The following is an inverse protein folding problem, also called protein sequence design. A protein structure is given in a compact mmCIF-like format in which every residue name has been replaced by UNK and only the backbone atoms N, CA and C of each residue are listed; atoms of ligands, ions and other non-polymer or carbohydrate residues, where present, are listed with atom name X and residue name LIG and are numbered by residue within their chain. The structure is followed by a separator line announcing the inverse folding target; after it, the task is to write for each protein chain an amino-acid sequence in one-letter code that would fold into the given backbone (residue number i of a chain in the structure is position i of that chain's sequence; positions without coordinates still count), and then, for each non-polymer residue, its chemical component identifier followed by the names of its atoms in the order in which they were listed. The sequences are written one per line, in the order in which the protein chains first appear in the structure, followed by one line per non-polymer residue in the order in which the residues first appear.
data_IF_972317116100
#
_entry.id   IF_972317116100
#
_cell.length_a   1.000
_cell.length_b   1.000
_cell.length_c   1.000
_cell.angle_alpha   90.00
_cell.angle_beta   90.00
_cell.angle_gamma   90.00
#
_symmetry.space_group_name_H-M   'P 1'
#
loop_
_entity.id
_entity.type
_entity.pdbx_description
1 polymer ?
#
# COMPACT_ATOMS: atom_id res chain seq x y z
N UNK A 1 -28.50 -29.21 65.45
CA UNK A 1 -27.61 -29.97 64.72
C UNK A 1 -28.26 -28.44 63.48
N UNK A 2 -27.48 -27.97 62.93
CA UNK A 2 -27.63 -26.56 61.70
C UNK A 2 -27.38 -27.41 60.44
N UNK A 3 -27.98 -27.61 59.54
CA UNK A 3 -27.47 -27.88 58.56
C UNK A 3 -27.31 -26.67 57.73
N UNK A 4 -25.64 -26.00 56.98
CA UNK A 4 -25.55 -25.21 56.25
C UNK A 4 -25.67 -25.90 54.76
N UNK A 5 -26.40 -24.86 53.89
CA UNK A 5 -26.83 -25.12 52.59
C UNK A 5 -25.92 -24.50 52.08
N UNK A 6 -24.30 -25.12 51.08
CA UNK A 6 -23.79 -24.29 50.52
C UNK A 6 -24.11 -24.09 48.88
N UNK A 7 -24.82 -22.75 48.45
CA UNK A 7 -25.17 -22.66 47.33
C UNK A 7 -23.75 -22.36 46.10
N UNK A 8 -23.89 -23.16 45.68
CA UNK A 8 -22.91 -23.65 44.08
C UNK A 8 -23.18 -22.10 43.08
N UNK A 9 -22.67 -21.32 43.13
CA UNK A 9 -22.91 -20.04 42.06
C UNK A 9 -22.53 -20.71 40.54
N UNK A 10 -23.18 -20.94 40.04
CA UNK A 10 -22.63 -20.98 38.54
C UNK A 10 -22.27 -20.05 37.68
N UNK A 11 -20.65 -19.42 37.57
CA UNK A 11 -20.61 -18.04 36.63
C UNK A 11 -20.53 -18.70 35.50
N UNK A 12 -21.58 -17.97 34.31
CA UNK A 12 -21.84 -18.26 33.36
C UNK A 12 -20.77 -17.45 32.69
N UNK A 13 -19.62 -17.83 31.86
CA UNK A 13 -18.66 -17.22 31.19
C UNK A 13 -19.64 -17.12 29.82
N UNK A 14 -20.19 -15.66 29.50
CA UNK A 14 -20.37 -15.45 28.17
C UNK A 14 -19.26 -15.47 27.09
N UNK A 15 -19.28 -15.87 26.20
CA UNK A 15 -18.32 -15.49 25.27
C UNK A 15 -17.99 -14.40 24.78
N UNK A 16 -17.18 -13.73 24.47
CA UNK A 16 -17.02 -12.26 23.92
C UNK A 16 -17.14 -12.58 22.94
N UNK A 17 -17.86 -12.13 21.94
CA UNK A 17 -18.26 -11.99 20.47
C UNK A 17 -17.23 -10.81 20.34
N UNK A 18 -16.04 -11.59 20.09
CA UNK A 18 -15.21 -10.17 18.78
C UNK A 18 -15.86 -9.72 17.98
N UNK A 19 -16.29 -8.59 17.62
CA UNK A 19 -16.89 -7.96 17.09
C UNK A 19 -16.01 -7.76 15.86
N UNK A 20 -15.58 -8.40 15.01
CA UNK A 20 -14.73 -8.42 13.91
C UNK A 20 -14.76 -6.96 13.34
N UNK A 21 -13.88 -5.65 13.52
CA UNK A 21 -13.80 -4.20 12.32
C UNK A 21 -13.66 -4.73 11.37
N UNK A 22 -14.74 -4.90 10.60
CA UNK A 22 -14.73 -5.19 8.74
C UNK A 22 -14.45 -3.66 8.29
N UNK A 23 -12.88 -3.93 7.95
CA UNK A 23 -12.03 -3.41 7.48
C UNK A 23 -12.60 -3.62 5.83
N UNK A 24 -14.33 -3.59 5.47
CA UNK A 24 -14.32 -3.90 4.18
C UNK A 24 -14.75 -1.90 3.62
N UNK A 25 -15.00 -1.94 2.43
CA UNK A 25 -15.21 -0.79 1.67
C UNK A 25 -15.95 -1.06 0.51
N UNK A 26 -16.80 -0.12 0.07
CA UNK A 26 -17.31 -0.61 -1.36
C UNK A 26 -16.96 0.06 -2.70
N UNK A 27 -17.14 -1.38 -3.60
CA UNK A 27 -16.71 -1.16 -5.05
C UNK A 27 -18.31 -1.14 -5.78
N UNK A 28 -18.43 0.18 -5.85
CA UNK A 28 -19.98 0.26 -6.27
C UNK A 28 -20.69 0.21 -5.43
N UNK A 29 -21.85 -1.30 -5.97
CA UNK A 29 -22.60 -1.89 -4.60
C UNK A 29 -22.06 -3.00 -3.95
N UNK A 30 -20.92 -3.48 -4.00
CA UNK A 30 -20.54 -4.43 -4.09
C UNK A 30 -19.02 -4.25 -2.69
N UNK A 31 -19.38 -5.14 -1.31
CA UNK A 31 -18.68 -4.73 -0.67
C UNK A 31 -17.25 -5.83 -0.76
N UNK A 32 -15.83 -5.11 0.09
CA UNK A 32 -15.22 -6.34 -0.90
C UNK A 32 -14.41 -5.81 0.54
N UNK A 33 -13.78 -7.27 1.42
CA UNK A 33 -12.99 -6.95 2.82
C UNK A 33 -11.69 -7.45 3.34
N UNK A 34 -11.46 -7.12 4.38
CA UNK A 34 -10.06 -8.04 4.02
C UNK A 34 -10.42 -9.67 4.31
N UNK A 35 -8.93 -9.90 4.00
CA UNK A 35 -9.31 -11.87 3.50
C UNK A 35 -9.89 -12.43 2.16
N UNK A 36 -10.76 -11.37 1.19
CA UNK A 36 -10.91 -11.67 0.20
C UNK A 36 -9.87 -12.18 -1.13
N UNK A 37 -10.56 -12.89 -1.80
CA UNK A 37 -8.76 -13.43 -2.34
C UNK A 37 -8.86 -12.36 -3.87
N UNK A 38 -7.86 -12.25 -4.34
CA UNK A 38 -7.62 -11.47 -5.62
C UNK A 38 -8.77 -11.03 -6.61
N UNK A 39 -9.37 -12.75 -6.41
CA UNK A 39 -10.04 -12.83 -8.48
C UNK A 39 -11.41 -12.49 -7.72
N UNK A 40 -11.54 -12.54 -6.36
CA UNK A 40 -12.64 -11.66 -5.78
C UNK A 40 -12.96 -10.41 -6.26
N UNK A 41 -12.02 -9.80 -5.26
CA UNK A 41 -12.20 -8.45 -5.72
C UNK A 41 -11.99 -7.46 -6.62
N UNK A 42 -11.17 -8.42 -8.33
CA UNK A 42 -10.96 -7.79 -9.49
C UNK A 42 -12.39 -7.97 -9.79
N UNK A 43 -13.52 -8.91 -9.50
CA UNK A 43 -15.09 -9.32 -10.35
C UNK A 43 -15.89 -8.27 -9.39
N UNK A 44 -15.23 -7.76 -8.21
CA UNK A 44 -16.10 -6.61 -7.74
C UNK A 44 -15.87 -5.42 -7.64
N UNK A 45 -14.28 -4.49 -8.51
CA UNK A 45 -13.81 -3.60 -8.32
C UNK A 45 -13.48 -3.04 -10.00
N UNK A 46 -13.05 -2.26 -10.04
CA UNK A 46 -12.96 -1.72 -11.36
C UNK A 46 -11.92 -2.28 -11.71
N UNK A 47 -10.81 -2.26 -12.77
CA UNK A 47 -9.73 -2.08 -12.78
C UNK A 47 -8.62 -1.70 -12.29
N UNK A 48 -7.51 -1.95 -11.52
CA UNK A 48 -6.87 -1.06 -11.00
C UNK A 48 -5.50 -0.47 -12.11
N UNK A 49 -5.45 0.91 -12.20
CA UNK A 49 -4.88 1.89 -12.81
C UNK A 49 -3.27 1.58 -12.28
N UNK A 50 -2.92 1.06 -11.37
CA UNK A 50 -1.51 1.41 -11.08
C UNK A 50 -1.69 -0.23 -10.35
N UNK A 51 -0.58 -1.16 -10.74
CA UNK A 51 0.01 -2.08 -9.85
C UNK A 51 1.33 -2.68 -9.60
N UNK A 52 1.52 -3.29 -8.18
CA UNK A 52 2.86 -3.17 -8.54
C UNK A 52 2.95 -4.40 -7.41
N UNK A 53 4.15 -5.44 -7.28
CA UNK A 53 4.43 -6.10 -6.81
C UNK A 53 5.98 -6.54 -6.29
N UNK A 54 5.80 -7.09 -5.06
CA UNK A 54 7.21 -7.28 -4.32
C UNK A 54 6.90 -8.50 -3.51
N UNK A 55 8.35 -8.88 -3.35
CA UNK A 55 8.53 -9.86 -2.37
C UNK A 55 8.74 -9.72 -0.59
N UNK A 56 8.09 -9.60 -0.21
CA UNK A 56 8.44 -8.74 1.55
C UNK A 56 8.92 -10.30 2.14
N UNK A 57 9.57 -9.80 3.53
CA UNK A 57 9.94 -10.72 4.80
C UNK A 57 8.48 -10.80 5.62
N UNK A 58 7.55 -11.80 5.47
CA UNK A 58 6.25 -11.87 6.56
C UNK A 58 6.69 -12.77 7.74
N UNK A 59 7.83 -13.11 8.09
CA UNK A 59 7.75 -13.95 9.43
C UNK A 59 9.96 -13.47 9.43
N UNK A 60 10.10 -13.20 10.99
CA UNK A 60 11.48 -12.82 10.93
C UNK A 60 11.43 -13.50 12.16
N UNK A 61 12.92 -14.11 12.55
CA UNK A 61 12.85 -14.23 14.18
C UNK A 61 13.29 -13.39 14.81
N UNK A 62 13.96 -13.56 15.67
CA UNK A 62 14.06 -12.27 17.23
C UNK A 62 15.74 -11.95 16.76
N UNK A 63 16.42 -13.09 15.78
CA UNK A 63 17.60 -11.80 15.34
C UNK A 63 17.52 -11.52 13.90
N UNK A 64 16.66 -11.38 13.29
CA UNK A 64 15.89 -10.53 12.27
C UNK A 64 15.74 -11.89 10.56
N UNK A 65 16.46 -12.82 11.25
CA UNK A 65 16.45 -13.59 10.04
C UNK A 65 15.55 -14.15 9.50
N UNK A 66 14.80 -13.84 8.19
CA UNK A 66 13.86 -14.12 7.65
C UNK A 66 13.05 -15.38 7.68
N UNK A 67 11.98 -16.32 8.09
CA UNK A 67 11.67 -17.22 8.09
C UNK A 67 10.97 -17.52 6.84
N UNK A 68 9.90 -16.50 6.18
CA UNK A 68 8.94 -16.76 5.33
C UNK A 68 8.88 -15.50 4.77
N UNK A 69 9.08 -15.27 3.13
CA UNK A 69 9.04 -14.34 2.04
C UNK A 69 7.27 -14.59 1.54
N UNK A 70 7.17 -14.01 1.56
CA UNK A 70 5.59 -13.60 0.58
C UNK A 70 5.43 -12.59 -0.49
N UNK A 71 4.50 -12.68 -1.26
CA UNK A 71 4.17 -12.12 -2.59
C UNK A 71 3.44 -11.05 -2.13
N UNK A 72 4.04 -9.44 -2.21
CA UNK A 72 3.15 -8.52 -1.56
C UNK A 72 2.57 -7.52 -3.08
N UNK A 73 1.09 -8.20 -3.51
CA UNK A 73 0.76 -7.82 -4.73
C UNK A 73 -0.07 -6.14 -4.07
N UNK A 74 0.33 -5.05 -4.74
CA UNK A 74 -0.80 -3.74 -4.58
C UNK A 74 -1.16 -3.28 -5.65
N UNK A 75 -2.79 -3.08 -5.18
CA UNK A 75 -3.50 -1.97 -6.72
C UNK A 75 -4.13 -0.58 -6.09
N UNK A 76 -3.66 0.47 -7.16
CA UNK A 76 -4.73 1.60 -6.79
C UNK A 76 -5.62 1.44 -7.93
N UNK A 77 -6.77 2.05 -6.79
CA UNK A 77 -8.18 1.85 -7.71
C UNK A 77 -8.90 3.62 -7.66
N UNK A 78 -9.12 4.00 -9.13
CA UNK A 78 -9.51 5.66 -9.11
C UNK A 78 -11.52 5.83 -8.98
N UNK A 79 -11.80 6.69 -8.35
CA UNK A 79 -13.14 6.25 -8.60
C UNK A 79 -13.78 7.77 -8.75
N UNK A 80 -12.96 8.68 -9.43
CA UNK A 80 -13.14 9.20 -9.86
C UNK A 80 -12.74 10.84 -8.43
N UNK A 81 -12.74 12.17 -8.86
CA UNK A 81 -12.37 13.19 -8.41
C UNK A 81 -13.18 13.34 -7.19
N UNK A 82 -14.21 12.86 -6.98
CA UNK A 82 -15.29 13.05 -5.76
C UNK A 82 -15.05 11.94 -4.47
N UNK A 83 -14.20 11.25 -5.13
CA UNK A 83 -13.84 9.81 -4.05
C UNK A 83 -12.38 9.85 -3.63
N UNK A 84 -12.42 9.20 -2.14
CA UNK A 84 -10.59 8.94 -2.29
C UNK A 84 -10.03 7.50 -3.75
N UNK A 85 -8.61 7.94 -3.73
CA UNK A 85 -8.53 6.34 -4.74
C UNK A 85 -8.41 5.45 -3.03
N UNK A 86 -8.32 4.51 -3.55
CA UNK A 86 -7.92 2.91 -2.83
C UNK A 86 -6.74 2.22 -3.35
N UNK A 87 -6.25 2.32 -2.07
CA UNK A 87 -5.08 1.28 -2.44
C UNK A 87 -5.11 0.04 -1.66
N UNK A 88 -4.86 -1.19 -2.18
CA UNK A 88 -5.08 -2.37 -1.87
C UNK A 88 -3.82 -3.63 -1.48
N UNK A 89 -3.78 -3.69 -0.75
CA UNK A 89 -2.44 -4.68 -0.38
C UNK A 89 -2.71 -6.11 -0.54
N UNK A 90 -2.65 -6.94 -1.18
CA UNK A 90 -2.76 -8.26 -1.07
C UNK A 90 -1.33 -8.73 -0.36
N UNK A 91 -1.72 -9.92 0.26
CA UNK A 91 -0.76 -10.90 0.78
C UNK A 91 -1.21 -11.88 0.34
N UNK A 92 0.14 -13.10 -0.75
CA UNK A 92 -0.51 -14.36 -0.81
C UNK A 92 -1.59 -14.45 -1.99
N UNK A 93 -1.95 -13.79 -2.64
CA UNK A 93 -3.33 -13.65 -3.00
C UNK A 93 -4.75 -13.32 -2.83
N UNK A 94 -4.71 -13.23 -1.12
CA UNK A 94 -5.88 -12.71 -0.33
C UNK A 94 -5.22 -10.79 0.12
N UNK A 95 -6.65 -10.40 -0.02
CA UNK A 95 -6.80 -9.10 0.47
C UNK A 95 -6.56 -8.50 2.21
N UNK A 96 -5.07 -8.00 2.72
CA UNK A 96 -4.40 -7.81 3.57
C UNK A 96 -5.01 -6.21 4.73
N UNK A 97 -4.80 -5.80 3.41
CA UNK A 97 -4.72 -4.20 3.56
C UNK A 97 -5.64 -3.17 2.94
N UNK A 98 -6.33 -2.68 3.47
CA UNK A 98 -7.00 -1.56 2.37
C UNK A 98 -6.73 0.13 3.26
N UNK A 99 -5.94 0.82 2.26
CA UNK A 99 -5.45 2.65 2.90
C UNK A 99 -6.69 3.13 1.67
N UNK A 100 -7.36 4.38 2.39
CA UNK A 100 -7.33 5.88 1.77
C UNK A 100 -6.19 6.13 0.69
N UNK A 101 -6.04 7.10 -0.12
CA UNK A 101 -5.02 7.55 -0.81
C UNK A 101 -5.87 9.22 -0.76
N UNK A 102 -5.43 10.15 -1.32
CA UNK A 102 -5.87 11.48 -1.87
C UNK A 102 -7.05 11.45 -3.09
N UNK A 103 -7.54 12.26 -3.43
CA UNK A 103 -8.98 12.20 -4.25
C UNK A 103 -8.25 11.85 -5.60
N UNK A 104 -9.36 10.86 -6.23
CA UNK A 104 -9.34 10.17 -7.56
C UNK A 104 -8.93 12.01 -8.73
N UNK A 105 -9.28 10.96 -9.56
CA UNK A 105 -8.92 11.93 -11.08
C UNK A 105 -10.53 11.53 -11.90
N UNK A 106 -10.64 12.87 -12.73
CA UNK A 106 -11.93 12.26 -13.39
C UNK A 106 -11.50 11.75 -14.67
N UNK A 107 -10.32 12.38 -15.48
CA UNK A 107 -9.58 12.06 -16.38
C UNK A 107 -9.00 10.45 -16.27
N UNK A 108 -8.97 9.46 -17.53
CA UNK A 108 -7.96 8.51 -17.26
C UNK A 108 -6.75 9.02 -16.61
N UNK A 109 -6.30 7.95 -15.51
CA UNK A 109 -5.46 7.86 -14.71
C UNK A 109 -3.92 7.93 -15.41
N UNK A 110 -2.85 9.04 -15.56
CA UNK A 110 -1.47 8.99 -16.21
C UNK A 110 -2.16 9.44 -17.25
N UNK A 111 -3.51 10.26 -18.47
CA UNK A 111 -3.38 10.47 -19.20
C UNK A 111 -2.93 12.16 -19.56
N UNK A 112 -2.70 12.86 -18.26
CA UNK A 112 -2.48 14.15 -18.05
C UNK A 112 -1.10 14.36 -17.66
N UNK A 113 -0.47 15.70 -17.98
CA UNK A 113 1.35 15.95 -18.00
C UNK A 113 0.95 17.23 -17.13
N UNK A 114 1.40 17.22 -15.61
CA UNK A 114 2.04 18.10 -14.93
C UNK A 114 2.82 18.71 -15.57
N UNK A 115 2.29 20.54 -14.77
CA UNK A 115 3.72 21.49 -14.90
C UNK A 115 4.63 21.55 -13.48
N UNK A 116 4.97 21.72 -13.64
CA UNK A 116 6.62 22.15 -12.77
C UNK A 116 6.27 22.16 -10.73
N UNK A 117 4.99 23.04 -10.93
CA UNK A 117 3.93 23.54 -9.59
C UNK A 117 3.40 22.61 -9.19
N UNK A 118 3.03 21.31 -9.94
CA UNK A 118 2.03 19.86 -9.66
C UNK A 118 3.18 19.18 -8.66
N UNK A 119 4.30 19.11 -8.81
CA UNK A 119 5.05 18.12 -8.21
C UNK A 119 6.02 18.58 -7.17
N UNK A 120 5.16 18.84 -5.74
CA UNK A 120 5.48 19.63 -4.53
C UNK A 120 4.61 18.94 -3.39
N UNK A 121 4.26 17.62 -3.47
CA UNK A 121 3.39 17.01 -2.55
C UNK A 121 4.14 15.96 -1.94
N UNK A 122 5.45 16.09 -0.67
CA UNK A 122 5.98 14.84 -0.37
C UNK A 122 4.74 13.66 0.58
N UNK A 123 5.27 12.58 0.49
CA UNK A 123 4.38 11.58 0.93
C UNK A 123 3.02 11.11 0.08
N UNK A 124 2.99 11.54 -1.16
CA UNK A 124 2.04 10.94 -2.00
C UNK A 124 2.63 9.42 -2.38
N UNK A 125 1.94 8.47 -3.02
CA UNK A 125 2.31 7.23 -3.51
C UNK A 125 2.70 7.46 -4.70
N UNK A 126 3.17 6.70 -5.55
CA UNK A 126 3.83 6.75 -7.08
C UNK A 126 2.34 6.67 -7.86
N UNK A 127 1.33 5.55 -7.51
CA UNK A 127 0.55 5.46 -8.06
C UNK A 127 -0.34 6.99 -8.47
N UNK A 128 -0.37 8.08 -7.08
CA UNK A 128 -0.99 9.30 -6.97
C UNK A 128 -0.14 10.44 -8.00
N UNK A 129 0.81 10.12 -7.90
CA UNK A 129 1.66 10.80 -9.26
C UNK A 129 1.50 10.69 -10.46
N UNK A 130 1.52 9.85 -10.67
CA UNK A 130 1.03 8.68 -11.88
C UNK A 130 -0.46 9.51 -12.65
N UNK A 131 -1.52 9.06 -11.41
CA UNK A 131 -2.64 9.19 -11.82
C UNK A 131 -2.37 10.86 -12.32
N UNK A 132 -2.00 11.75 -11.66
CA UNK A 132 -1.90 13.11 -11.79
C UNK A 132 -1.47 13.66 -13.51
N UNK A 133 -0.05 13.44 -13.12
CA UNK A 133 0.77 13.57 -14.01
C UNK A 133 1.44 12.35 -15.37
N UNK A 134 1.26 11.39 -15.25
CA UNK A 134 1.47 10.77 -16.21
C UNK A 134 3.06 10.08 -15.83
N UNK A 135 3.42 9.38 -16.74
CA UNK A 135 4.10 8.92 -16.96
C UNK A 135 5.43 9.82 -17.04
N UNK A 136 7.00 9.72 -15.85
CA UNK A 136 8.25 10.49 -16.40
C UNK A 136 8.89 10.62 -17.60
N UNK A 137 9.17 11.29 -17.68
CA UNK A 137 10.63 11.00 -19.15
C UNK A 137 11.34 10.21 -19.00
N UNK A 138 12.26 10.15 -17.57
CA UNK A 138 13.10 9.01 -17.09
C UNK A 138 12.80 8.59 -16.20
N UNK A 139 12.85 7.50 -15.96
CA UNK A 139 12.67 6.84 -14.52
C UNK A 139 13.52 5.47 -14.30
N UNK A 140 14.24 5.44 -13.06
CA UNK A 140 15.68 4.44 -12.51
C UNK A 140 15.57 3.86 -11.44
N UNK A 141 15.59 2.82 -11.23
CA UNK A 141 15.45 1.90 -9.92
C UNK A 141 17.29 2.29 -9.26
N UNK A 142 17.27 2.52 -7.97
CA UNK A 142 18.52 2.84 -7.22
C UNK A 142 18.49 1.41 -6.74
N UNK A 143 19.69 0.66 -7.03
CA UNK A 143 19.88 -0.55 -6.59
C UNK A 143 20.24 -0.31 -4.94
N UNK A 144 19.55 -1.04 -4.09
CA UNK A 144 19.49 -0.92 -2.35
C UNK A 144 21.03 -2.22 -2.26
N UNK A 145 21.71 -1.01 -0.99
CA UNK A 145 22.88 -1.79 -1.25
C UNK A 145 22.44 -3.22 -0.35
N UNK A 146 22.21 -4.62 -0.34
CA UNK A 146 22.50 -5.38 0.10
C UNK A 146 23.15 -6.10 1.04
N UNK A 147 23.20 -5.23 2.25
CA UNK A 147 24.13 -5.28 3.54
C UNK A 147 24.04 -6.93 3.90
N UNK A 148 25.09 -8.02 2.85
CA UNK A 148 25.28 -9.57 3.31
C UNK A 148 26.17 -9.32 5.17
N UNK A 149 25.07 -9.58 6.27
CA UNK A 149 25.80 -9.66 7.02
C UNK A 149 26.57 -10.92 7.00
N UNK A 150 27.74 -11.01 7.71
CA UNK A 150 29.22 -11.96 7.99
C UNK A 150 28.15 -12.42 8.85
N UNK A 151 27.90 -13.62 8.99
CA UNK A 151 27.49 -14.29 9.92
C UNK A 151 26.10 -13.76 10.86
N UNK A 152 25.03 -14.77 10.40
CA UNK A 152 23.79 -14.20 10.75
C UNK A 152 22.99 -13.27 10.98
N UNK A 153 23.10 -11.94 10.48
CA UNK A 153 22.47 -10.97 10.30
C UNK A 153 21.50 -10.56 9.77
N UNK A 154 20.62 -9.65 10.18
CA UNK A 154 19.47 -9.29 9.70
C UNK A 154 19.72 -8.42 8.33
N UNK A 155 19.01 -9.29 7.30
CA UNK A 155 19.00 -8.25 6.51
C UNK A 155 17.99 -7.56 6.24
N UNK A 156 19.05 -6.14 6.64
CA UNK A 156 17.80 -5.02 6.38
C UNK A 156 17.79 -4.50 4.95
N UNK A 157 16.83 -5.16 4.58
CA UNK A 157 16.24 -4.54 3.12
C UNK A 157 16.16 -3.18 3.15
N UNK A 158 17.17 -2.22 2.45
CA UNK A 158 17.08 -0.90 2.51
C UNK A 158 15.49 -1.23 1.29
N UNK A 159 14.97 0.02 1.77
CA UNK A 159 13.62 0.26 0.88
C UNK A 159 14.17 0.17 -0.41
N UNK A 160 13.29 -0.10 -1.16
CA UNK A 160 13.17 0.31 -2.98
C UNK A 160 12.94 1.90 -2.80
N UNK A 161 14.57 2.45 -3.44
CA UNK A 161 14.32 3.64 -3.88
C UNK A 161 14.41 3.48 -5.70
N UNK A 162 13.19 4.42 -6.09
CA UNK A 162 12.94 5.11 -7.11
C UNK A 162 12.88 6.55 -7.68
N UNK A 163 13.70 6.80 -8.74
CA UNK A 163 14.08 8.47 -9.21
C UNK A 163 13.24 8.38 -10.53
N UNK A 164 12.20 9.56 -10.47
CA UNK A 164 11.42 9.79 -11.79
C UNK A 164 12.16 11.39 -12.05
N UNK A 165 11.90 11.50 -13.47
CA UNK A 165 12.28 12.40 -14.13
C UNK A 165 11.50 13.38 -14.59
N UNK A 166 10.74 14.53 -14.05
CA UNK A 166 9.95 15.38 -15.43
C UNK A 166 10.63 16.19 -16.30
N UNK A 167 11.13 16.12 -17.64
CA UNK A 167 11.42 17.33 -18.10
C UNK A 167 10.22 18.73 -18.83
N UNK A 168 10.35 19.44 -18.91
CA UNK A 168 9.66 20.42 -19.11
C UNK A 168 9.74 21.46 -20.30
N UNK A 169 10.70 20.87 -20.79
CA UNK A 169 11.35 21.56 -22.27
C UNK A 169 12.29 22.51 -21.70
N UNK A 170 13.17 23.06 -22.73
CA UNK A 170 14.23 23.99 -22.35
C UNK A 170 13.83 25.25 -21.76
N UNK A 171 12.70 25.92 -21.47
CA UNK A 171 12.76 27.17 -20.93
C UNK A 171 12.05 26.95 -19.39
N UNK A 172 11.73 25.65 -19.06
CA UNK A 172 11.66 25.39 -16.97
C UNK A 172 12.80 24.33 -17.06
N UNK A 173 12.67 24.14 -15.72
CA UNK A 173 13.77 23.60 -15.07
C UNK A 173 13.17 22.22 -15.01
N UNK A 174 13.81 20.83 -14.51
CA UNK A 174 13.21 19.64 -14.75
C UNK A 174 13.14 19.40 -13.09
N UNK A 175 12.02 18.15 -13.13
CA UNK A 175 12.00 17.97 -11.49
C UNK A 175 12.12 16.57 -11.03
N UNK A 176 13.45 16.33 -10.35
CA UNK A 176 13.64 14.81 -9.92
C UNK A 176 12.83 14.30 -8.90
N UNK A 177 12.06 13.58 -8.90
CA UNK A 177 10.91 12.88 -7.53
C UNK A 177 11.78 11.67 -6.96
N UNK A 178 12.56 11.43 -5.83
CA UNK A 178 12.49 10.74 -5.11
C UNK A 178 11.65 9.68 -4.48
N UNK A 179 11.13 8.47 -4.81
CA UNK A 179 10.20 7.65 -4.04
C UNK A 179 11.38 6.45 -3.25
N UNK A 180 10.50 6.27 -1.82
CA UNK A 180 11.04 5.51 -1.18
C UNK A 180 10.02 4.08 -0.90
N UNK A 181 10.17 3.11 -1.26
CA UNK A 181 8.89 2.24 -0.35
C UNK A 181 7.59 2.66 -1.72
N UNK A 182 7.63 3.23 -2.59
CA UNK A 182 6.78 3.92 -3.45
C UNK A 182 6.06 5.28 -3.05
N UNK A 183 6.97 5.76 -2.07
CA UNK A 183 6.11 6.78 -1.44
C UNK A 183 6.95 8.00 -1.80
N UNK A 184 6.64 9.12 -2.35
CA UNK A 184 7.35 10.51 -2.43
C UNK A 184 7.87 10.88 -1.37
N UNK A 185 9.34 11.25 -1.42
CA UNK A 185 10.16 11.66 -0.18
C UNK A 185 10.53 13.01 -0.50
N UNK A 186 11.07 13.26 -1.74
CA UNK A 186 12.19 14.75 -1.83
C UNK A 186 11.44 14.92 -3.58
N UNK A 187 11.42 15.82 -4.02
CA UNK A 187 11.69 16.66 -4.90
C UNK A 187 12.58 17.75 -4.66
N UNK A 188 13.02 17.34 -6.16
CA UNK A 188 14.48 18.25 -6.36
C UNK A 188 14.80 19.02 -7.74
N UNK A 189 15.44 20.00 -8.27
CA UNK A 189 15.58 20.50 -9.54
C UNK A 189 17.20 19.30 -9.30
N UNK A 190 17.36 18.74 -10.59
CA UNK A 190 18.79 17.75 -10.39
C UNK A 190 20.08 18.94 -11.25
#
# INVERSE_FOLDING_TARGET
MKLLTSAFGLLLLAPALALGVNDGFYCGQRIVSVGDPVWEVARKCPEPFWTESRDEPLVADRHGRVLEVGRVEVWTLNFGARHFMRRLEFVNGRLSRVRELGYGVNHEPGSRRCGPGDLTQAGETIAEVFARCGLPDYSYDIPSPRRHGYYGSSVQQAGERRIWTYDFGPRLQPRELLFVDGRLRRVSIP
#
